data_IF_114590540182
#
_entry.id   IF_114590540182
#
_cell.length_a   1.000
_cell.length_b   1.000
_cell.length_c   1.000
_cell.angle_alpha   90.00
_cell.angle_beta   90.00
_cell.angle_gamma   90.00
#
_symmetry.space_group_name_H-M   'P 1'
#
loop_
_entity.id
_entity.type
_entity.pdbx_description
1 polymer ?
#
# COMPACT_ATOMS: atom_id res chain seq x y z
N UNK A 1 2.78 -40.51 -1.96
CA UNK A 1 3.50 -38.96 -1.85
C UNK A 1 3.17 -38.45 -3.57
N UNK A 2 2.31 -37.69 -2.91
CA UNK A 2 1.99 -36.59 -4.74
C UNK A 2 2.76 -35.91 -4.73
N UNK A 3 3.88 -35.82 -5.92
CA UNK A 3 3.86 -34.22 -6.21
C UNK A 3 3.13 -33.14 -6.74
N UNK A 4 2.89 -32.37 -6.60
CA UNK A 4 1.61 -31.60 -7.14
C UNK A 4 2.40 -31.29 -8.50
N UNK A 5 0.90 -31.65 -8.83
CA UNK A 5 1.07 -31.31 -10.57
C UNK A 5 1.89 -29.61 -10.63
N UNK A 6 2.43 -30.08 -11.74
CA UNK A 6 2.86 -28.41 -11.87
C UNK A 6 1.87 -27.73 -12.81
N UNK A 7 1.64 -26.76 -11.95
CA UNK A 7 0.99 -25.47 -12.31
C UNK A 7 1.52 -25.01 -14.06
N UNK A 8 0.53 -25.16 -14.51
CA UNK A 8 0.83 -24.81 -15.96
C UNK A 8 -0.36 -23.72 -16.08
N UNK A 9 0.89 -22.33 -15.75
CA UNK A 9 0.36 -21.04 -15.76
C UNK A 9 -0.04 -20.65 -17.02
N UNK A 10 -1.14 -19.85 -17.42
CA UNK A 10 -1.37 -19.37 -18.67
C UNK A 10 -0.45 -18.75 -19.20
N UNK A 11 -0.97 -18.61 -20.77
CA UNK A 11 0.32 -18.18 -21.87
C UNK A 11 -0.15 -16.85 -21.59
N UNK A 12 1.60 -15.97 -21.27
CA UNK A 12 1.28 -14.34 -21.78
C UNK A 12 2.68 -12.99 -20.81
N UNK A 13 3.01 -14.23 -19.98
CA UNK A 13 4.36 -13.37 -19.08
C UNK A 13 5.51 -13.71 -19.20
N UNK A 14 5.59 -15.27 -19.57
CA UNK A 14 6.44 -15.72 -19.51
C UNK A 14 7.74 -16.41 -20.09
N UNK A 15 7.22 -15.35 -21.60
CA UNK A 15 8.43 -15.75 -23.20
C UNK A 15 9.32 -15.36 -22.80
N UNK A 16 10.17 -14.71 -22.29
CA UNK A 16 11.83 -14.73 -21.87
C UNK A 16 12.16 -15.89 -21.14
N UNK A 17 13.27 -16.83 -22.05
CA UNK A 17 13.81 -17.65 -21.02
C UNK A 17 14.58 -17.07 -19.93
N UNK A 18 14.75 -18.16 -18.59
CA UNK A 18 15.62 -17.40 -17.90
C UNK A 18 16.91 -16.72 -18.45
N UNK A 19 17.32 -16.36 -17.67
CA UNK A 19 18.99 -15.82 -17.91
C UNK A 19 19.55 -16.94 -16.65
N UNK A 20 20.83 -17.56 -16.48
CA UNK A 20 21.99 -17.64 -15.78
C UNK A 20 21.90 -16.91 -14.78
N UNK A 21 21.99 -15.63 -14.61
CA UNK A 21 22.21 -14.97 -13.85
C UNK A 21 21.59 -13.39 -14.19
N UNK A 22 21.08 -12.84 -12.59
CA UNK A 22 20.74 -11.35 -12.82
C UNK A 22 21.33 -10.37 -11.78
N UNK A 23 21.69 -9.42 -12.14
CA UNK A 23 22.41 -8.17 -11.24
C UNK A 23 21.49 -8.40 -9.90
N UNK A 24 20.18 -8.06 -9.89
CA UNK A 24 19.32 -8.75 -9.01
C UNK A 24 18.09 -9.42 -8.62
N UNK A 25 17.71 -10.01 -7.45
CA UNK A 25 16.72 -10.74 -7.76
C UNK A 25 15.43 -10.40 -6.79
N UNK A 26 14.90 -9.92 -6.92
CA UNK A 26 13.74 -9.19 -5.69
C UNK A 26 12.39 -10.10 -5.52
N UNK A 27 12.68 -10.40 -4.54
CA UNK A 27 11.64 -11.29 -3.48
C UNK A 27 10.55 -11.10 -3.01
N UNK A 28 8.80 -11.32 -3.83
CA UNK A 28 7.88 -10.53 -3.13
C UNK A 28 7.60 -9.41 -4.28
N UNK A 29 6.64 -9.40 -5.65
CA UNK A 29 5.90 -8.51 -6.03
C UNK A 29 4.84 -7.91 -5.45
N UNK A 30 5.40 -7.66 -4.10
CA UNK A 30 4.24 -6.72 -3.33
C UNK A 30 4.60 -5.40 -3.10
N UNK A 31 4.03 -3.52 -2.84
CA UNK A 31 4.23 -3.08 -2.81
C UNK A 31 5.53 -2.37 -2.79
N UNK A 32 6.55 -2.91 -1.59
CA UNK A 32 7.78 -2.77 -2.24
C UNK A 32 8.71 -3.17 -2.97
N UNK A 33 8.39 -4.22 -3.32
CA UNK A 33 9.34 -5.12 -4.29
C UNK A 33 9.02 -4.76 -5.91
N UNK A 34 7.68 -4.62 -6.19
CA UNK A 34 7.04 -3.82 -7.16
C UNK A 34 8.22 -2.70 -7.39
N UNK A 35 8.18 -1.93 -6.38
CA UNK A 35 8.78 -0.32 -6.53
C UNK A 35 10.32 -0.73 -6.98
N UNK A 36 10.90 -1.13 -6.06
CA UNK A 36 12.53 -1.61 -5.78
C UNK A 36 12.44 -1.84 -7.12
N UNK A 37 11.82 -3.42 -8.11
CA UNK A 37 11.74 -3.79 -9.28
C UNK A 37 11.96 -2.90 -10.21
N UNK A 38 10.85 -1.82 -10.38
CA UNK A 38 10.53 -0.61 -11.27
C UNK A 38 11.92 -0.15 -11.07
N UNK A 39 12.58 0.78 -10.16
CA UNK A 39 13.57 1.40 -9.96
C UNK A 39 15.08 0.84 -10.92
N UNK A 40 15.18 0.18 -9.96
CA UNK A 40 16.36 -0.79 -10.59
C UNK A 40 16.23 -1.23 -12.08
N UNK A 41 15.09 -1.72 -12.46
CA UNK A 41 15.03 -1.73 -14.08
C UNK A 41 14.87 -0.51 -14.87
N UNK A 42 15.13 0.84 -14.57
CA UNK A 42 15.21 2.01 -15.32
C UNK A 42 16.22 2.38 -15.79
N UNK A 43 17.60 1.03 -15.51
CA UNK A 43 19.09 1.17 -15.96
C UNK A 43 18.60 0.40 -16.98
N UNK A 44 18.79 0.06 -18.29
CA UNK A 44 18.22 -0.89 -19.17
C UNK A 44 19.75 -1.90 -19.07
N UNK A 45 20.83 -1.33 -18.77
CA UNK A 45 22.10 -2.08 -18.41
C UNK A 45 21.96 -3.43 -17.24
N UNK A 46 21.13 -3.08 -16.25
CA UNK A 46 20.67 -3.76 -15.34
C UNK A 46 19.65 -4.88 -15.51
N UNK A 47 20.18 -6.48 -14.98
CA UNK A 47 19.39 -7.27 -15.29
C UNK A 47 18.26 -7.57 -13.58
N UNK A 48 17.07 -7.49 -13.76
CA UNK A 48 16.56 -7.81 -12.48
C UNK A 48 15.53 -9.24 -12.82
N UNK A 49 15.37 -10.15 -11.93
CA UNK A 49 14.59 -10.86 -11.62
C UNK A 49 13.10 -10.92 -10.64
N UNK A 50 12.25 -10.75 -10.62
CA UNK A 50 11.16 -10.82 -10.28
C UNK A 50 10.57 -11.97 -10.12
N UNK A 51 10.42 -11.97 -8.38
CA UNK A 51 9.82 -13.23 -8.02
C UNK A 51 8.35 -13.63 -7.28
N UNK A 52 7.53 -13.75 -7.63
CA UNK A 52 5.94 -13.69 -7.10
C UNK A 52 5.21 -14.81 -6.85
N UNK A 53 5.04 -15.64 -5.71
CA UNK A 53 4.37 -16.47 -5.29
C UNK A 53 2.40 -16.60 -6.01
N UNK A 54 1.75 -15.40 -5.70
CA UNK A 54 0.62 -14.63 -6.32
C UNK A 54 0.36 -14.98 -7.52
N UNK A 55 -0.89 -14.95 -7.87
CA UNK A 55 -1.26 -14.50 -9.33
C UNK A 55 -1.19 -13.27 -9.82
N UNK A 56 -1.39 -13.34 -11.28
CA UNK A 56 -0.95 -12.13 -11.74
C UNK A 56 -2.62 -11.41 -11.22
N UNK A 57 -2.62 -10.02 -11.73
CA UNK A 57 -3.88 -9.09 -12.02
C UNK A 57 -3.82 -8.40 -12.91
N UNK A 58 -3.27 -8.75 -13.99
CA UNK A 58 -3.16 -8.34 -15.48
C UNK A 58 -4.20 -8.42 -16.41
N UNK A 59 -4.97 -9.33 -15.37
CA UNK A 59 -6.26 -9.13 -16.70
C UNK A 59 -7.39 -8.09 -16.40
N UNK A 60 -7.92 -7.88 -17.63
CA UNK A 60 -8.79 -6.56 -17.46
C UNK A 60 -9.99 -6.34 -16.58
N UNK A 61 -10.26 -7.42 -16.46
CA UNK A 61 -11.60 -7.73 -15.64
C UNK A 61 -11.27 -8.31 -14.16
N UNK A 62 -9.51 -8.05 -13.90
CA UNK A 62 -9.44 -8.83 -12.40
C UNK A 62 -10.31 -7.63 -11.49
N UNK A 63 -10.90 -8.55 -10.20
CA UNK A 63 -11.73 -7.93 -9.01
C UNK A 63 -11.03 -6.45 -8.24
N UNK A 64 -9.00 -7.09 -8.50
CA UNK A 64 -8.51 -5.74 -7.90
C UNK A 64 -8.20 -4.57 -8.87
N UNK A 65 -8.58 -4.51 -9.60
CA UNK A 65 -9.24 -3.09 -10.35
C UNK A 65 -10.36 -2.53 -9.92
N UNK A 66 -11.04 -3.19 -9.38
CA UNK A 66 -12.63 -2.62 -8.58
C UNK A 66 -12.22 -2.37 -7.42
N UNK A 67 -11.39 -0.66 -7.08
CA UNK A 67 -11.87 -0.22 -5.33
C UNK A 67 -12.21 -0.52 -4.47
N UNK A 68 -13.87 -0.65 -5.18
CA UNK A 68 -15.14 -0.58 -3.84
C UNK A 68 -14.96 -1.91 -3.77
N UNK A 69 -14.18 -3.42 -4.41
CA UNK A 69 -14.33 -4.67 -4.01
C UNK A 69 -13.32 -5.17 -3.31
N UNK A 70 -12.73 -4.54 -2.81
CA UNK A 70 -11.48 -4.80 -1.88
C UNK A 70 -12.06 -5.84 -0.77
N UNK A 71 -12.85 -5.50 -0.02
CA UNK A 71 -13.25 -6.37 1.41
C UNK A 71 -13.50 -7.96 0.69
N UNK A 72 -14.09 -8.11 -0.72
CA UNK A 72 -14.25 -9.43 -1.26
C UNK A 72 -12.53 -10.04 -1.63
N UNK A 73 -11.73 -9.41 -1.61
CA UNK A 73 -10.38 -10.26 -1.63
C UNK A 73 -9.74 -10.48 -0.21
N UNK A 74 -10.32 -10.37 0.57
CA UNK A 74 -9.68 -10.73 1.74
C UNK A 74 -10.54 -12.66 2.05
N UNK A 75 -9.94 -13.47 2.17
CA UNK A 75 -10.06 -15.01 2.05
C UNK A 75 -10.53 -15.53 0.48
N UNK A 76 -9.97 -14.66 -0.34
CA UNK A 76 -9.84 -15.19 -1.52
C UNK A 76 -8.66 -15.84 -2.04
N UNK A 77 -8.11 -16.39 -3.40
CA UNK A 77 -7.22 -16.86 -3.84
C UNK A 77 -6.00 -15.90 -3.75
N UNK A 78 -6.52 -14.63 -3.64
CA UNK A 78 -5.24 -13.40 -3.67
C UNK A 78 -5.05 -13.00 -2.68
N UNK A 79 -5.28 -13.80 -1.35
CA UNK A 79 -4.84 -14.24 0.32
C UNK A 79 -4.32 -14.87 0.71
N UNK A 80 -3.15 -14.60 1.73
CA UNK A 80 -2.41 -15.72 1.46
C UNK A 80 -3.34 -15.95 2.95
N UNK A 81 -3.72 -15.30 3.94
CA UNK A 81 -5.25 -16.17 4.39
C UNK A 81 -4.13 -16.50 5.97
N UNK A 82 -3.47 -15.64 6.52
CA UNK A 82 -2.70 -15.77 7.82
C UNK A 82 -3.38 -15.88 8.66
N UNK A 83 -3.68 -16.87 9.94
CA UNK A 83 -3.57 -17.12 11.53
C UNK A 83 -2.69 -16.82 12.38
N UNK A 84 -3.07 -15.81 13.26
CA UNK A 84 -1.53 -16.02 13.76
C UNK A 84 -2.33 -17.15 15.33
N UNK A 85 -0.84 -17.13 15.91
CA UNK A 85 -1.10 -18.27 16.94
C UNK A 85 -2.44 -18.00 17.75
N UNK A 86 -2.90 -18.81 18.73
CA UNK A 86 -3.82 -18.65 19.70
C UNK A 86 -3.35 -17.41 20.77
N UNK A 87 -4.62 -16.31 20.73
CA UNK A 87 -4.24 -14.90 21.37
C UNK A 87 -4.27 -15.03 23.10
N UNK A 88 -3.49 -15.06 23.71
CA UNK A 88 -3.61 -14.95 25.33
C UNK A 88 -4.54 -13.75 26.08
N UNK A 89 -4.62 -12.72 25.60
CA UNK A 89 -5.07 -11.29 26.42
C UNK A 89 -5.74 -11.06 24.92
N UNK A 90 -6.25 -11.40 23.98
CA UNK A 90 -7.04 -10.50 22.86
C UNK A 90 -7.90 -11.92 21.93
N UNK A 91 -8.78 -11.35 21.15
CA UNK A 91 -9.30 -12.13 20.13
C UNK A 91 -10.17 -13.04 20.77
N UNK A 92 -10.71 -12.86 21.81
CA UNK A 92 -11.55 -14.25 23.00
C UNK A 92 -13.07 -14.32 21.43
N UNK A 93 -13.41 -13.29 20.96
CA UNK A 93 -14.56 -13.39 20.22
C UNK A 93 -14.06 -14.17 18.89
N UNK A 94 -13.29 -14.79 18.53
CA UNK A 94 -12.74 -15.20 17.14
C UNK A 94 -12.73 -16.81 17.29
N UNK A 95 -12.60 -17.85 16.41
CA UNK A 95 -12.23 -19.22 16.71
C UNK A 95 -11.04 -19.30 17.06
N UNK A 96 -11.22 -20.06 18.24
CA UNK A 96 -10.22 -20.43 18.81
C UNK A 96 -8.72 -19.16 19.19
N UNK A 97 -9.79 -17.97 19.18
CA UNK A 97 -8.65 -17.08 19.91
C UNK A 97 -7.56 -16.46 18.77
N UNK A 98 -7.49 -16.66 17.74
CA UNK A 98 -6.87 -16.32 16.41
C UNK A 98 -7.01 -15.66 15.45
N UNK A 99 -6.50 -14.13 15.15
CA UNK A 99 -6.91 -13.24 14.61
C UNK A 99 -6.43 -13.83 12.68
N UNK A 100 -7.28 -13.64 12.09
CA UNK A 100 -7.04 -13.49 10.71
C UNK A 100 -6.38 -12.31 10.26
N UNK A 101 -5.11 -12.49 9.55
CA UNK A 101 -4.29 -11.86 9.16
C UNK A 101 -4.65 -11.75 7.19
N UNK A 102 -5.13 -10.64 6.88
CA UNK A 102 -4.78 -10.81 5.66
C UNK A 102 -3.54 -9.70 5.03
N UNK A 103 -3.09 -10.81 3.91
CA UNK A 103 -1.76 -10.32 3.43
C UNK A 103 -2.19 -11.05 1.74
N UNK A 104 -1.77 -9.71 0.92
CA UNK A 104 -1.84 -10.07 -0.59
C UNK A 104 -0.90 -10.62 -0.91
N UNK A 105 -1.31 -12.14 -1.84
CA UNK A 105 -0.60 -13.02 -2.65
C UNK A 105 -1.02 -12.96 -4.00
N UNK A 106 -0.62 -11.78 -4.57
CA UNK A 106 -1.18 -11.08 -6.39
C UNK A 106 0.40 -10.40 -6.30
N UNK A 107 0.04 -10.08 -7.61
CA UNK A 107 1.26 -8.92 -8.62
C UNK A 107 0.60 -7.97 -7.52
N UNK A 108 1.51 -6.94 -7.17
CA UNK A 108 1.24 -5.81 -6.40
C UNK A 108 0.86 -6.18 -4.90
N UNK A 109 0.71 -7.59 -4.19
CA UNK A 109 0.49 -7.81 -3.25
C UNK A 109 -0.32 -7.14 -2.14
N UNK A 110 0.00 -6.56 -1.21
CA UNK A 110 -0.88 -6.45 -0.32
C UNK A 110 -1.46 -5.12 -0.72
N UNK A 111 -0.91 -4.32 -1.29
CA UNK A 111 -1.29 -2.90 -2.20
C UNK A 111 -2.47 -3.40 -2.85
N UNK A 112 -2.66 -4.65 -3.67
CA UNK A 112 -3.75 -4.93 -4.49
C UNK A 112 -5.28 -5.64 -3.80
N UNK A 113 -5.24 -5.44 -2.47
CA UNK A 113 -6.32 -6.34 -1.83
C UNK A 113 -6.40 -5.30 -0.56
N UNK A 114 -5.96 -3.67 -0.48
CA UNK A 114 -5.97 -3.01 0.74
C UNK A 114 -7.32 -1.92 0.56
N UNK A 115 -7.65 -0.98 1.63
CA UNK A 115 -8.74 -0.06 1.67
C UNK A 115 -8.56 1.21 1.14
N UNK A 116 -7.13 1.21 0.28
CA UNK A 116 -6.65 2.25 -0.46
C UNK A 116 -6.53 3.32 0.44
N UNK A 117 -6.93 3.41 1.44
CA UNK A 117 -6.43 4.33 2.55
C UNK A 117 -5.08 4.91 2.07
N UNK A 118 -4.59 6.33 2.11
CA UNK A 118 -2.81 6.98 1.53
C UNK A 118 -2.90 7.72 3.50
N UNK A 119 -2.22 7.55 3.85
CA UNK A 119 -1.96 8.19 5.26
C UNK A 119 -0.42 8.03 5.41
N UNK A 120 0.79 9.05 5.66
CA UNK A 120 1.91 9.37 5.96
C UNK A 120 1.75 9.23 7.37
N UNK A 121 3.37 9.08 8.23
CA UNK A 121 3.22 9.15 9.51
C UNK A 121 3.69 10.20 9.73
N UNK A 122 3.61 10.84 10.96
CA UNK A 122 3.74 12.05 11.29
C UNK A 122 5.52 12.17 11.49
N UNK A 123 5.94 13.48 11.83
CA UNK A 123 7.04 13.74 11.16
C UNK A 123 8.51 12.96 12.80
N UNK A 124 7.42 13.16 13.94
CA UNK A 124 7.85 12.19 15.34
C UNK A 124 8.02 11.02 14.70
N UNK A 125 7.67 10.21 13.99
CA UNK A 125 7.42 8.98 13.52
C UNK A 125 8.75 8.51 13.00
N UNK A 126 9.58 9.14 12.41
CA UNK A 126 10.72 9.44 11.29
C UNK A 126 11.87 9.82 12.32
N UNK A 127 11.35 10.98 12.54
CA UNK A 127 12.76 11.40 13.75
C UNK A 127 13.36 10.38 14.69
N UNK A 128 12.01 9.93 15.49
CA UNK A 128 12.03 9.06 16.01
C UNK A 128 13.46 7.69 15.60
N UNK A 129 12.54 7.43 14.57
CA UNK A 129 13.62 5.87 14.00
C UNK A 129 15.05 6.51 13.29
N UNK A 130 15.62 7.84 12.93
CA UNK A 130 16.62 8.61 13.03
C UNK A 130 17.23 8.91 14.82
N UNK A 131 16.41 8.84 15.46
CA UNK A 131 16.81 9.02 16.79
C UNK A 131 17.67 7.24 17.23
N UNK A 132 16.61 6.51 17.32
CA UNK A 132 17.06 5.18 17.83
C UNK A 132 17.90 4.76 16.59
N UNK A 133 18.70 5.12 15.54
CA UNK A 133 20.07 4.55 15.09
C UNK A 133 19.57 4.58 13.29
N UNK A 134 18.33 4.52 12.97
CA UNK A 134 18.16 5.05 11.55
C UNK A 134 18.69 5.89 10.82
N UNK A 135 20.09 6.17 10.69
CA UNK A 135 21.24 6.98 10.39
C UNK A 135 20.17 7.80 9.12
N UNK A 136 19.84 9.01 8.62
CA UNK A 136 19.07 9.21 7.27
C UNK A 136 17.87 8.79 6.97
N UNK A 137 16.71 8.52 8.01
CA UNK A 137 15.33 8.13 7.90
C UNK A 137 14.67 8.86 8.73
N UNK A 138 15.38 10.30 8.97
CA UNK A 138 14.46 11.46 9.55
C UNK A 138 13.65 11.61 8.35
N UNK A 139 12.64 12.97 9.31
CA UNK A 139 11.42 12.93 8.58
C UNK A 139 11.50 14.06 7.22
N UNK A 140 12.68 15.07 7.38
CA UNK A 140 13.30 15.74 6.02
C UNK A 140 14.12 14.92 4.91
N UNK A 141 14.70 14.01 5.72
CA UNK A 141 15.13 12.79 4.73
C UNK A 141 14.22 12.14 3.67
N UNK A 142 13.06 11.74 4.30
CA UNK A 142 12.05 10.60 3.47
C UNK A 142 11.24 11.45 2.61
N UNK A 143 10.94 12.51 3.42
CA UNK A 143 9.96 13.43 2.64
C UNK A 143 10.26 13.97 1.20
N UNK A 144 11.04 14.13 0.87
CA UNK A 144 11.78 13.59 -0.90
C UNK A 144 10.78 12.50 -1.80
N UNK A 145 11.22 11.69 -1.01
CA UNK A 145 10.97 10.41 -1.66
C UNK A 145 9.21 10.28 -1.46
N UNK A 146 8.65 10.76 0.04
CA UNK A 146 7.27 10.57 -0.20
C UNK A 146 6.42 11.50 -1.79
N UNK A 147 7.08 12.43 -1.25
CA UNK A 147 6.88 13.68 -2.84
C UNK A 147 7.07 12.96 -3.78
N UNK A 148 8.17 12.34 -4.44
CA UNK A 148 8.59 11.64 -5.38
C UNK A 148 7.66 10.43 -5.82
N UNK A 149 6.97 9.89 -4.88
CA UNK A 149 6.33 8.50 -4.97
C UNK A 149 4.71 9.36 -5.36
N UNK A 150 4.20 10.18 -4.83
CA UNK A 150 2.87 11.37 -5.02
C UNK A 150 2.70 12.10 -6.44
N UNK A 151 1.30 11.69 -6.61
CA UNK A 151 0.81 12.50 -7.46
C UNK A 151 -0.23 13.20 -6.89
N UNK A 152 -0.62 14.16 -6.30
CA UNK A 152 -2.03 14.83 -5.19
C UNK A 152 -2.48 15.36 -6.55
N UNK A 153 -3.47 15.19 -6.76
CA UNK A 153 -4.80 15.97 -7.72
C UNK A 153 -5.80 17.07 -6.89
N UNK A 154 -5.57 17.01 -5.70
CA UNK A 154 -6.58 18.49 -5.07
C UNK A 154 -5.42 19.31 -4.63
N UNK A 155 -5.70 20.47 -4.89
CA UNK A 155 -5.20 21.67 -4.88
C UNK A 155 -5.29 22.76 -4.03
N UNK A 156 -6.44 22.29 -2.83
CA UNK A 156 -7.08 22.66 -1.78
C UNK A 156 -5.89 22.42 -0.47
N UNK A 157 -4.57 21.45 -0.49
CA UNK A 157 -4.18 21.15 0.67
C UNK A 157 -3.61 22.58 1.21
N UNK A 158 -3.84 22.57 2.78
CA UNK A 158 -3.70 23.57 3.77
C UNK A 158 -1.74 24.14 3.54
N UNK A 159 -1.05 23.46 3.35
CA UNK A 159 0.37 23.45 2.64
C UNK A 159 0.47 21.73 1.75
N UNK A 160 0.78 23.21 0.48
CA UNK A 160 1.33 22.28 -1.06
C UNK A 160 2.48 21.71 -1.33
N UNK A 161 3.34 22.61 -0.44
CA UNK A 161 5.01 22.13 -0.17
C UNK A 161 5.79 20.54 0.47
N UNK A 162 4.46 20.39 0.77
CA UNK A 162 4.76 18.78 1.57
C UNK A 162 3.79 17.50 0.61
N UNK A 163 3.41 17.95 -0.25
CA UNK A 163 2.90 17.28 -0.98
C UNK A 163 3.97 16.88 -2.82
N UNK A 164 3.52 16.06 -3.65
CA UNK A 164 3.84 15.50 -4.57
C UNK A 164 2.97 15.78 -5.60
N UNK A 165 3.56 16.41 -7.02
CA UNK A 165 2.35 16.18 -8.15
C UNK A 165 2.63 15.62 -9.01
N UNK A 166 3.49 14.87 -9.35
CA UNK A 166 4.21 14.30 -10.44
C UNK A 166 4.46 13.03 -10.84
N UNK A 167 4.07 12.27 -9.10
CA UNK A 167 4.72 10.79 -8.60
C UNK A 167 3.63 9.61 -9.63
N UNK A 168 4.09 8.55 -9.55
CA UNK A 168 3.33 7.69 -10.04
C UNK A 168 1.99 7.09 -9.41
N UNK A 169 1.75 7.49 -8.20
CA UNK A 169 1.03 7.12 -7.61
C UNK A 169 0.06 8.19 -7.60
N UNK A 170 -1.36 7.67 -7.93
CA UNK A 170 -2.44 9.28 -7.86
C UNK A 170 -3.07 9.39 -6.79
N UNK A 171 -2.71 10.27 -5.73
CA UNK A 171 -3.83 10.64 -4.49
C UNK A 171 -4.82 11.47 -4.69
N UNK A 172 -5.77 11.40 -4.03
CA UNK A 172 -7.14 12.33 -3.96
C UNK A 172 -7.97 11.91 -2.47
N UNK A 173 -8.33 13.37 -2.14
CA UNK A 173 -8.97 12.81 -1.17
C UNK A 173 -10.36 12.79 -1.25
N UNK A 174 -11.08 11.69 -0.13
CA UNK A 174 -12.44 11.76 -0.20
C UNK A 174 -12.80 12.50 0.00
N UNK A 175 -14.25 12.98 -0.75
CA UNK A 175 -14.86 14.54 -0.86
C UNK A 175 -16.86 13.85 -0.35
N UNK A 176 -17.37 14.52 0.06
CA UNK A 176 -18.98 14.54 -0.08
C UNK A 176 -20.08 13.90 0.04
N UNK A 177 -19.62 13.15 1.36
CA UNK A 177 -20.57 11.99 2.28
C UNK A 177 -21.23 13.51 3.39
N UNK A 178 -22.44 13.35 3.37
CA UNK A 178 -23.26 14.24 4.62
C UNK A 178 -22.34 13.46 6.41
N UNK A 179 -21.89 12.02 5.93
CA UNK A 179 -21.18 11.46 7.58
C UNK A 179 -19.94 12.45 7.46
N UNK A 180 -19.34 12.31 6.38
CA UNK A 180 -17.83 13.51 6.45
C UNK A 180 -18.20 14.84 6.92
N UNK A 181 -19.57 15.33 6.77
CA UNK A 181 -19.85 16.93 7.20
C UNK A 181 -19.87 16.92 8.42
N UNK A 182 -20.49 15.91 8.69
CA UNK A 182 -21.38 16.01 10.31
C UNK A 182 -20.14 15.60 10.92
N UNK A 183 -19.19 14.71 11.12
CA UNK A 183 -18.13 14.54 11.73
C UNK A 183 -17.04 15.30 11.68
N UNK A 184 -17.38 16.55 10.85
CA UNK A 184 -16.34 17.87 11.04
C UNK A 184 -16.82 18.77 11.96
N UNK A 185 -18.14 18.90 11.68
CA UNK A 185 -18.99 19.69 12.54
C UNK A 185 -18.14 19.30 14.00
N UNK A 186 -19.02 18.23 14.25
CA UNK A 186 -18.67 17.42 16.15
C UNK A 186 -17.58 17.36 16.24
N UNK A 187 -16.26 17.38 15.23
CA UNK A 187 -14.49 17.53 15.79
C UNK A 187 -13.99 18.99 16.25
N UNK A 188 -14.76 19.51 15.31
CA UNK A 188 -14.53 21.59 15.60
C UNK A 188 -15.02 21.80 16.91
N UNK A 189 -16.27 21.15 17.43
CA UNK A 189 -17.11 21.55 18.69
C UNK A 189 -16.41 21.30 19.58
N UNK A 190 -15.46 20.01 19.57
CA UNK A 190 -15.09 19.68 20.51
C UNK A 190 -13.60 20.01 20.90
N UNK A 191 -13.09 20.70 19.74
CA UNK A 191 -11.85 21.49 19.95
C UNK A 191 -10.56 20.72 18.82
N UNK A 192 -10.86 20.20 18.08
CA UNK A 192 -10.03 19.31 17.07
C UNK A 192 -10.21 19.90 15.75
N UNK A 193 -8.92 20.35 14.73
CA UNK A 193 -9.01 21.22 13.90
C UNK A 193 -9.51 20.31 12.67
N UNK A 194 -9.66 20.37 11.86
CA UNK A 194 -9.37 19.46 10.27
C UNK A 194 -7.79 19.86 9.66
N UNK A 195 -7.30 18.97 9.59
CA UNK A 195 -5.59 18.82 9.50
C UNK A 195 -5.92 17.81 8.01
N UNK A 196 -4.62 18.15 7.08
CA UNK A 196 -4.26 17.08 6.24
C UNK A 196 -3.78 15.83 6.82
N UNK A 197 -4.18 14.77 6.80
CA UNK A 197 -3.40 13.12 6.82
C UNK A 197 -1.85 13.52 6.50
N UNK A 198 -1.57 13.86 6.01
CA UNK A 198 -0.18 13.87 5.20
C UNK A 198 0.37 15.07 5.47
N UNK A 199 0.28 15.55 6.46
CA UNK A 199 1.14 16.80 6.98
C UNK A 199 2.20 16.13 8.04
N UNK A 200 3.32 17.46 8.44
CA UNK A 200 4.28 16.85 9.35
C UNK A 200 3.69 16.18 10.96
N UNK A 201 2.34 17.25 11.25
CA UNK A 201 1.42 17.12 12.42
C UNK A 201 -0.05 16.71 12.48
N UNK A 202 -0.23 15.59 11.92
CA UNK A 202 -1.79 15.02 11.59
C UNK A 202 -2.71 15.15 12.64
N UNK A 203 -2.10 15.28 14.16
CA UNK A 203 -3.36 15.85 14.82
C UNK A 203 -4.60 16.27 14.93
N UNK A 204 -5.48 15.82 14.71
CA UNK A 204 -7.05 16.78 14.45
C UNK A 204 -8.38 15.88 14.14
N UNK A 205 -9.21 16.17 13.01
CA UNK A 205 -9.97 15.21 12.47
C UNK A 205 -9.06 15.61 10.86
N UNK A 206 -8.73 14.33 10.59
CA UNK A 206 -8.34 14.04 9.32
C UNK A 206 -8.99 14.29 7.82
N UNK A 207 -8.42 14.95 7.12
CA UNK A 207 -9.16 14.87 5.66
C UNK A 207 -8.07 13.34 4.84
N UNK A 208 -8.58 11.98 4.65
CA UNK A 208 -8.28 11.05 4.64
C UNK A 208 -8.42 11.00 3.15
N UNK A 209 -7.26 10.94 2.42
CA UNK A 209 -6.59 10.70 0.79
C UNK A 209 -7.07 8.64 0.31
N UNK A 210 -6.84 9.30 -0.66
CA UNK A 210 -7.14 7.64 -1.13
C UNK A 210 -6.01 7.36 -2.56
N UNK A 211 -5.17 6.12 -2.74
CA UNK A 211 -4.66 5.94 -3.60
C UNK A 211 -5.24 5.06 -4.76
N UNK A 212 -5.79 5.79 -5.90
CA UNK A 212 -6.55 5.10 -6.79
C UNK A 212 -7.20 6.43 -7.97
N UNK A 213 -7.42 5.92 -8.95
CA UNK A 213 -8.54 6.45 -9.60
C UNK A 213 -9.11 6.33 -10.40
N UNK A 214 -10.38 5.51 -9.67
CA UNK A 214 -11.77 5.47 -9.19
C UNK A 214 -11.75 5.43 -8.31
N UNK A 215 -12.84 5.93 -7.56
CA UNK A 215 -13.19 6.38 -6.12
C UNK A 215 -14.30 5.50 -5.99
N UNK A 216 -14.31 5.34 -4.40
CA UNK A 216 -15.40 4.51 -3.86
C UNK A 216 -16.90 4.95 -4.26
#
# INVERSE_FOLDING_TARGET
>A
MFLPERRVDPPGIYEKPFKEMYDYIVVGAGSAGSVVATRLSEDYATSVLLLEAGISDLEPDDVTQIPYLWPSLIGSEKDWGYLSVQQKYSHFAYKNERAYIPQGKVLGGSSSINAQVFVRGSRNNYDQWEHEGAVGWGYDDVLPFFKKLENATDTTYRDSTLRGLHGPIVIKEITGSILQSFHQTAAMEIGFPTVDCNSDDPIGRLLVSINGVGGF
#
